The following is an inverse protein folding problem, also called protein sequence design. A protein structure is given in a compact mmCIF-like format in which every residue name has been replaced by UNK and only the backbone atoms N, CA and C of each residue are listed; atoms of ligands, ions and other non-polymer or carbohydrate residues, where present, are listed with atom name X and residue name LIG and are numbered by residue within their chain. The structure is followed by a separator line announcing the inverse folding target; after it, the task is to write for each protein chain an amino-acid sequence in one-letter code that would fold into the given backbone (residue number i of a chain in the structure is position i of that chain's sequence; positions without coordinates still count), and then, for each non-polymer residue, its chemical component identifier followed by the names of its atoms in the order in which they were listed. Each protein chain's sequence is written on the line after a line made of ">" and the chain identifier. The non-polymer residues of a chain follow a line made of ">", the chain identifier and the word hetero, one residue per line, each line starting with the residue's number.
data_IF_672849129282
#
_entry.id   IF_672849129282
#
_cell.length_a   1.000
_cell.length_b   1.000
_cell.length_c   1.000
_cell.angle_alpha   90.00
_cell.angle_beta   90.00
_cell.angle_gamma   90.00
#
_symmetry.space_group_name_H-M   'P 1'
#
loop_
_entity.id
_entity.type
_entity.pdbx_description
1 polymer ?
#
# COMPACT_ATOMS: atom_id res chain seq x y z
N UNK A 1 5.36 -1.54 17.00
CA UNK A 1 6.31 -0.96 15.53
C UNK A 1 4.65 -1.15 14.63
N UNK A 2 3.62 -1.49 14.65
CA UNK A 2 2.44 -1.62 13.67
C UNK A 2 2.25 -0.06 13.31
N UNK A 3 1.62 0.59 14.54
CA UNK A 3 0.85 2.07 14.70
C UNK A 3 1.96 3.14 13.91
N UNK A 4 3.35 3.04 14.03
CA UNK A 4 3.82 4.10 13.10
C UNK A 4 4.43 4.00 11.78
N UNK A 5 4.60 2.62 11.71
CA UNK A 5 3.86 2.64 10.38
C UNK A 5 2.90 3.33 8.98
N UNK A 6 1.58 2.59 9.61
CA UNK A 6 0.43 3.56 9.70
C UNK A 6 0.10 4.71 9.32
N UNK A 7 0.92 5.28 10.79
CA UNK A 7 1.10 7.06 10.81
C UNK A 7 1.83 7.48 9.56
N UNK A 8 3.05 7.12 9.30
CA UNK A 8 4.20 7.31 8.59
C UNK A 8 3.42 7.24 6.83
N UNK A 9 3.08 6.17 6.53
CA UNK A 9 2.13 5.97 5.59
C UNK A 9 0.65 6.70 5.34
N UNK A 10 0.02 7.53 6.17
CA UNK A 10 -1.07 8.49 6.41
C UNK A 10 -0.30 9.65 6.09
N UNK A 11 0.85 10.12 6.97
CA UNK A 11 1.68 11.45 6.77
C UNK A 11 2.53 11.34 5.27
N UNK A 12 3.20 10.06 4.32
CA UNK A 12 3.20 10.29 3.23
C UNK A 12 1.88 10.40 2.08
N UNK A 13 0.35 10.27 2.52
CA UNK A 13 -0.37 10.59 1.79
C UNK A 13 -0.77 11.95 1.78
N UNK A 14 -0.99 12.19 3.14
CA UNK A 14 -1.48 14.03 2.68
C UNK A 14 -0.45 15.46 2.78
N UNK A 15 1.18 14.30 2.61
CA UNK A 15 2.28 15.21 2.31
C UNK A 15 1.86 14.97 0.63
N UNK A 16 1.99 14.18 -0.42
CA UNK A 16 1.49 13.67 -1.91
C UNK A 16 0.22 15.10 -2.20
N UNK A 17 -0.71 14.64 -1.10
CA UNK A 17 -1.95 15.23 -1.61
C UNK A 17 -1.71 16.65 -1.31
N UNK A 18 -1.32 17.15 -0.39
CA UNK A 18 -0.49 18.54 0.13
C UNK A 18 0.18 19.50 -1.44
N UNK A 19 1.32 18.65 -1.93
CA UNK A 19 1.97 18.93 -2.88
C UNK A 19 1.20 18.99 -4.15
N UNK A 20 0.48 17.54 -4.80
CA UNK A 20 -0.61 18.01 -5.81
C UNK A 20 -1.44 19.19 -5.86
N UNK A 21 -2.14 18.96 -5.09
CA UNK A 21 -2.59 20.77 -4.86
C UNK A 21 -2.00 21.98 -4.98
N UNK A 22 -1.29 21.96 -4.35
CA UNK A 22 -0.07 23.20 -4.69
C UNK A 22 0.27 23.08 -6.11
N UNK A 23 0.60 22.21 -6.38
CA UNK A 23 0.89 22.14 -7.80
C UNK A 23 -0.27 22.62 -8.98
N UNK A 24 -1.06 22.39 -9.12
CA UNK A 24 -2.47 22.56 -9.77
C UNK A 24 -3.07 23.94 -9.33
N UNK A 25 -2.89 24.73 -8.11
CA UNK A 25 -3.31 25.84 -7.32
C UNK A 25 -2.22 26.84 -8.09
N UNK A 26 -0.83 26.91 -8.89
CA UNK A 26 0.05 27.21 -8.84
C UNK A 26 -0.16 27.49 -10.66
N UNK A 27 -0.46 26.21 -11.38
CA UNK A 27 -0.26 25.91 -12.58
C UNK A 27 -1.57 26.61 -13.29
N UNK A 28 -2.80 26.89 -11.88
CA UNK A 28 -3.94 27.48 -12.40
C UNK A 28 -3.89 29.04 -12.53
N UNK A 29 -2.83 29.60 -11.32
CA UNK A 29 -2.82 30.71 -10.99
C UNK A 29 -1.79 31.57 -12.16
N UNK A 30 -0.90 30.23 -13.07
CA UNK A 30 -0.03 31.00 -14.46
C UNK A 30 -0.71 31.11 -15.61
N UNK A 31 -1.88 30.25 -15.63
CA UNK A 31 -2.77 30.29 -16.73
C UNK A 31 -3.68 31.74 -16.75
N UNK A 32 -4.34 32.06 -15.25
CA UNK A 32 -5.08 33.51 -15.09
C UNK A 32 -4.41 34.72 -15.83
N UNK A 33 -2.65 34.38 -15.20
CA UNK A 33 -2.02 35.45 -15.37
C UNK A 33 -1.47 35.96 -16.96
N UNK A 34 -1.99 34.61 -17.89
CA UNK A 34 -1.22 34.52 -18.95
C UNK A 34 0.03 34.34 -19.54
N UNK A 35 0.62 33.96 -18.54
CA UNK A 35 2.06 33.47 -18.63
C UNK A 35 2.13 32.18 -18.57
N UNK A 36 0.87 31.06 -18.76
CA UNK A 36 1.24 29.83 -19.00
C UNK A 36 -0.06 29.43 -20.12
N UNK A 37 0.15 28.69 -21.31
CA UNK A 37 -0.64 28.61 -22.08
C UNK A 37 -1.41 27.28 -21.35
N UNK A 38 -3.17 27.11 -21.53
CA UNK A 38 -4.09 26.60 -21.52
C UNK A 38 -3.82 25.28 -21.93
N UNK A 39 -2.98 25.06 -22.53
CA UNK A 39 -2.70 23.86 -23.48
C UNK A 39 -1.86 23.12 -22.21
N UNK A 40 -0.69 23.67 -21.80
CA UNK A 40 -0.13 23.39 -20.80
C UNK A 40 -0.53 23.03 -19.28
N UNK A 41 -1.71 23.47 -19.28
CA UNK A 41 -2.55 23.57 -18.16
C UNK A 41 -3.04 21.86 -18.33
N UNK A 42 -3.76 21.73 -19.53
CA UNK A 42 -4.26 20.56 -19.81
C UNK A 42 -3.94 19.64 -19.47
N UNK A 43 -2.35 19.31 -20.20
CA UNK A 43 -0.83 18.55 -20.22
C UNK A 43 -0.77 18.06 -18.56
N UNK A 44 -0.97 18.97 -17.99
CA UNK A 44 -0.20 18.55 -16.89
C UNK A 44 -1.85 18.01 -15.69
N UNK A 45 -2.89 18.35 -16.08
CA UNK A 45 -4.03 18.11 -15.25
C UNK A 45 -3.90 16.35 -15.85
N UNK A 46 -3.47 15.99 -17.25
CA UNK A 46 -3.93 14.52 -17.68
C UNK A 46 -2.42 13.86 -17.07
N UNK A 47 -1.31 14.80 -16.93
CA UNK A 47 -0.34 13.65 -16.15
C UNK A 47 -0.80 13.17 -14.60
N UNK A 48 -1.00 14.25 -13.91
CA UNK A 48 -1.43 14.18 -12.68
C UNK A 48 -2.48 12.88 -12.57
N UNK A 49 -3.77 12.86 -13.33
CA UNK A 49 -4.74 12.02 -13.15
C UNK A 49 -4.35 10.61 -13.62
N UNK A 50 -3.18 10.09 -14.42
CA UNK A 50 -2.16 9.35 -14.73
C UNK A 50 -1.52 8.89 -13.82
N UNK A 51 -0.70 9.92 -13.18
CA UNK A 51 -0.08 9.45 -11.58
C UNK A 51 -0.39 9.28 -10.44
N UNK A 52 -1.85 9.51 -10.58
CA UNK A 52 -2.75 9.46 -9.28
C UNK A 52 -3.81 8.00 -9.78
N UNK A 53 -4.07 7.59 -10.80
CA UNK A 53 -4.24 6.40 -11.46
C UNK A 53 -3.54 5.26 -11.22
N UNK A 54 -2.05 5.23 -11.71
CA UNK A 54 -0.84 4.50 -11.38
C UNK A 54 -0.64 4.39 -10.15
N UNK A 55 -0.65 5.14 -9.47
CA UNK A 55 -0.52 5.08 -7.81
C UNK A 55 -1.33 4.47 -6.95
N UNK A 56 -2.83 4.40 -7.52
CA UNK A 56 -3.75 3.37 -6.83
C UNK A 56 -4.03 2.23 -7.41
N UNK A 57 -2.98 1.65 -8.46
CA UNK A 57 -3.01 0.78 -8.88
C UNK A 57 -2.02 -0.11 -8.43
N UNK A 58 -0.84 0.92 -8.26
CA UNK A 58 0.56 -0.11 -7.09
C UNK A 58 0.32 -0.17 -5.74
N UNK A 59 -0.40 0.88 -5.17
CA UNK A 59 -0.86 0.44 -3.79
C UNK A 59 -1.49 -0.55 -3.80
N UNK A 60 -2.66 -0.77 -4.86
CA UNK A 60 -3.88 -2.08 -5.17
C UNK A 60 -3.32 -3.53 -5.29
N UNK A 61 -1.70 -3.35 -5.56
CA UNK A 61 -1.38 -4.58 -6.09
C UNK A 61 -0.50 -4.88 -5.01
N UNK A 62 0.29 -3.64 -4.67
CA UNK A 62 1.08 -3.90 -3.09
C UNK A 62 0.07 -4.67 -1.99
N UNK A 63 -1.59 -4.18 -1.72
CA UNK A 63 -1.92 -4.68 -1.05
C UNK A 63 -2.77 -5.73 -1.14
N UNK A 64 -2.28 -6.45 -2.22
CA UNK A 64 -3.07 -7.79 -2.68
C UNK A 64 -1.99 -8.92 -2.10
N UNK A 65 -0.73 -8.38 -2.85
CA UNK A 65 0.51 -8.74 -2.43
C UNK A 65 0.51 -9.37 -0.90
N UNK A 66 0.53 -8.17 0.04
CA UNK A 66 0.34 -8.54 1.43
C UNK A 66 -0.40 -9.29 1.96
N UNK A 67 -1.46 -9.34 1.42
CA UNK A 67 -2.67 -9.95 1.93
C UNK A 67 -2.56 -11.76 1.54
N UNK A 68 -1.67 -11.57 0.26
CA UNK A 68 -1.06 -13.38 -0.10
C UNK A 68 -0.44 -13.50 0.95
N UNK A 69 0.76 -12.77 1.43
CA UNK A 69 2.00 -12.97 2.08
C UNK A 69 1.46 -13.64 3.44
N UNK A 70 0.51 -12.46 4.16
CA UNK A 70 -0.46 -13.10 5.21
C UNK A 70 -1.02 -14.31 5.25
N UNK A 71 -1.91 -14.80 4.30
CA UNK A 71 -2.60 -15.94 4.22
C UNK A 71 -1.90 -17.26 3.86
N UNK A 72 -0.07 -17.23 3.15
CA UNK A 72 0.71 -18.25 3.55
C UNK A 72 1.45 -18.02 5.06
N UNK A 73 1.19 -17.54 5.77
CA UNK A 73 1.89 -17.69 6.55
C UNK A 73 1.11 -17.70 7.82
N UNK A 74 -0.31 -17.74 7.35
CA UNK A 74 -1.43 -18.22 8.65
C UNK A 74 -1.65 -20.14 8.55
N UNK A 75 -1.28 -20.16 7.03
CA UNK A 75 -1.45 -21.90 6.13
C UNK A 75 -0.28 -22.75 6.95
N UNK A 76 0.77 -22.22 6.84
CA UNK A 76 2.29 -22.64 6.97
C UNK A 76 1.81 -22.54 8.91
N UNK A 77 1.68 -21.38 9.46
CA UNK A 77 1.75 -22.12 11.23
C UNK A 77 0.86 -23.02 11.33
N UNK A 78 -0.62 -22.31 10.85
CA UNK A 78 -1.82 -23.64 11.38
C UNK A 78 -1.49 -25.72 10.90
N UNK A 79 -0.31 -25.57 9.66
CA UNK A 79 0.42 -27.06 8.92
C UNK A 79 1.33 -27.10 10.52
N UNK A 80 2.62 -26.41 10.93
CA UNK A 80 3.24 -26.47 11.65
C UNK A 80 2.34 -27.06 13.31
N UNK A 81 1.66 -26.67 13.86
CA UNK A 81 0.84 -26.52 15.06
C UNK A 81 0.36 -28.22 14.73
N UNK A 82 -0.58 -28.46 13.77
CA UNK A 82 -0.90 -29.52 13.22
C UNK A 82 -0.11 -30.64 13.66
N UNK A 83 0.81 -30.72 12.63
CA UNK A 83 2.47 -31.58 13.28
C UNK A 83 3.12 -31.68 14.76
N UNK A 84 3.16 -30.21 15.01
CA UNK A 84 3.39 -30.73 16.42
C UNK A 84 2.59 -31.52 17.17
N UNK A 85 1.04 -31.04 17.23
CA UNK A 85 0.08 -31.82 18.00
C UNK A 85 0.03 -32.91 17.89
N UNK A 86 0.60 -33.41 16.80
CA UNK A 86 0.84 -35.46 16.03
C UNK A 86 1.93 -35.69 16.32
N UNK A 87 3.15 -34.86 17.05
CA UNK A 87 3.84 -35.35 17.48
C UNK A 87 4.29 -35.85 18.84
N UNK A 88 3.37 -35.07 19.63
CA UNK A 88 3.45 -35.15 21.11
C UNK A 88 1.96 -36.15 21.28
N UNK A 89 1.13 -36.60 20.09
CA UNK A 89 0.43 -37.60 20.91
C UNK A 89 1.39 -38.96 20.52
N UNK A 90 1.77 -38.54 19.50
CA UNK A 90 3.41 -39.84 19.08
C UNK A 90 4.15 -39.96 20.48
N UNK A 91 4.92 -38.70 21.00
CA UNK A 91 5.59 -38.83 21.87
C UNK A 91 5.59 -39.60 23.68
N UNK A 92 3.54 -39.13 23.69
CA UNK A 92 3.21 -39.74 25.17
C UNK A 92 2.88 -41.52 24.97
N UNK A 93 2.90 -41.75 23.81
CA UNK A 93 2.57 -43.41 23.30
C UNK A 93 3.75 -44.30 23.11
N UNK A 94 4.77 -43.55 23.25
CA UNK A 94 6.15 -43.82 23.56
C UNK A 94 6.35 -44.45 24.87
N UNK A 95 6.41 -43.71 25.67
CA UNK A 95 6.84 -43.65 27.25
C UNK A 95 5.47 -44.51 28.28
N UNK A 96 4.66 -44.99 27.47
CA UNK A 96 3.27 -46.01 28.35
C UNK A 96 3.64 -47.70 28.12
N UNK A 97 5.19 -47.63 27.69
CA UNK A 97 5.41 -49.28 27.52
C UNK A 97 6.98 -49.22 28.06
#
# INVERSE_FOLDING_TARGET
>A
MKGFKQLSLMLVVLLIFTLVMTVIAVLAKGVNEGRIDGHVLAKAIILIVIAVLGGLILAFVSACRKHKAHMKQASSADILAEIMAMKDDNKNNSKED
#
